data_IF_959332902247
#
_entry.id   IF_959332902247
#
_cell.length_a   1.000
_cell.length_b   1.000
_cell.length_c   1.000
_cell.angle_alpha   90.00
_cell.angle_beta   90.00
_cell.angle_gamma   90.00
#
_symmetry.space_group_name_H-M   'P 1'
#
loop_
_entity.id
_entity.type
_entity.pdbx_description
1 polymer ?
#
# COMPACT_ATOMS: atom_id res chain seq x y z
N UNK A 1 -10.74 28.21 -8.24
CA UNK A 1 -9.13 28.11 -8.05
C UNK A 1 -8.40 26.51 -8.20
N UNK A 2 -7.55 26.16 -8.54
CA UNK A 2 -6.82 25.09 -8.91
C UNK A 2 -7.04 23.78 -7.80
N UNK A 3 -6.92 22.43 -8.14
CA UNK A 3 -7.06 21.71 -7.21
C UNK A 3 -6.02 22.06 -5.91
N UNK A 4 -4.39 21.92 -6.73
CA UNK A 4 -3.17 22.18 -5.95
C UNK A 4 -3.23 23.37 -4.76
N UNK A 5 -3.81 24.28 -5.32
CA UNK A 5 -3.72 25.55 -4.18
C UNK A 5 -5.14 25.01 -3.09
N UNK A 6 -6.36 24.29 -2.99
CA UNK A 6 -7.20 23.80 -2.36
C UNK A 6 -6.35 22.64 -1.40
N UNK A 7 -5.68 21.76 -1.98
CA UNK A 7 -4.83 20.71 -1.53
C UNK A 7 -3.62 21.87 -0.57
N UNK A 8 -3.17 22.57 -0.97
CA UNK A 8 -2.29 23.08 -0.17
C UNK A 8 -2.73 24.06 0.73
N UNK A 9 -3.66 24.99 0.69
CA UNK A 9 -4.29 25.52 1.48
C UNK A 9 -4.65 24.69 3.09
N UNK A 10 -5.73 23.70 2.73
CA UNK A 10 -6.63 22.89 3.54
C UNK A 10 -5.41 21.98 4.54
N UNK A 11 -4.28 21.25 3.65
CA UNK A 11 -3.31 20.44 4.68
C UNK A 11 -1.68 20.71 4.58
N UNK A 12 -1.66 21.32 3.86
CA UNK A 12 -0.46 21.62 4.12
C UNK A 12 0.62 22.86 4.46
N UNK A 13 -0.41 24.24 4.26
CA UNK A 13 -0.34 25.34 4.83
C UNK A 13 0.53 26.09 6.32
N UNK A 14 -0.16 24.80 6.82
CA UNK A 14 -0.02 25.02 8.30
C UNK A 14 1.03 24.02 9.01
N UNK A 15 1.94 24.13 9.78
CA UNK A 15 2.46 22.96 10.21
C UNK A 15 1.92 21.93 11.17
N UNK A 16 1.32 22.48 12.23
CA UNK A 16 0.32 21.56 12.77
C UNK A 16 -0.55 20.47 11.92
N UNK A 17 -0.67 20.96 11.12
CA UNK A 17 -1.70 20.05 10.51
C UNK A 17 -0.73 18.89 9.15
N UNK A 18 0.49 19.71 8.94
CA UNK A 18 1.11 18.77 7.94
C UNK A 18 1.57 18.30 8.40
N UNK A 19 2.59 18.30 9.42
CA UNK A 19 2.77 17.09 9.99
C UNK A 19 1.84 15.61 10.13
N UNK A 20 0.67 16.03 10.57
CA UNK A 20 -0.29 15.11 10.95
C UNK A 20 -0.50 14.47 9.62
N UNK A 21 -0.70 15.04 8.29
CA UNK A 21 -1.38 14.65 7.13
C UNK A 21 -0.46 13.83 6.74
N UNK A 22 1.06 14.43 6.77
CA UNK A 22 1.84 13.13 5.98
C UNK A 22 2.01 11.77 6.90
N UNK A 23 1.73 11.58 8.14
CA UNK A 23 1.22 10.78 8.86
C UNK A 23 0.72 9.86 9.11
N UNK A 24 -0.58 10.62 8.54
CA UNK A 24 -1.75 10.00 8.24
C UNK A 24 -1.75 9.56 7.01
N UNK A 25 -1.22 10.00 5.82
CA UNK A 25 -0.94 9.31 4.39
C UNK A 25 0.15 8.78 4.12
N UNK A 26 1.07 8.45 4.92
CA UNK A 26 1.95 7.33 5.11
C UNK A 26 1.59 6.18 6.07
N UNK A 27 0.67 6.23 7.01
CA UNK A 27 0.17 4.88 7.09
C UNK A 27 -1.09 4.10 6.43
N UNK A 28 -1.62 5.07 5.66
CA UNK A 28 -2.51 4.22 4.71
C UNK A 28 -1.93 4.19 3.72
N UNK A 29 -0.88 4.95 3.18
CA UNK A 29 -0.06 4.96 1.98
C UNK A 29 0.77 3.28 2.37
N UNK A 30 1.36 2.73 3.70
CA UNK A 30 2.08 1.91 3.85
C UNK A 30 1.36 0.10 3.49
N UNK A 31 -0.14 0.79 4.09
CA UNK A 31 -0.71 -0.20 4.59
C UNK A 31 -1.75 -0.82 2.73
N UNK A 32 -1.78 0.00 1.96
CA UNK A 32 -2.57 0.14 0.62
C UNK A 32 -1.49 -0.37 -0.45
N UNK A 33 -0.04 -0.02 -0.70
CA UNK A 33 0.83 -0.49 -1.29
C UNK A 33 1.71 -1.86 -1.00
N UNK A 34 1.89 -1.87 0.42
CA UNK A 34 1.90 -3.80 0.67
C UNK A 34 0.95 -4.43 -0.09
N UNK A 35 -0.51 -4.56 0.63
CA UNK A 35 -1.11 -4.82 -0.46
C UNK A 35 -1.78 -4.84 -1.43
N UNK A 36 -1.32 -3.69 -2.30
CA UNK A 36 -1.09 -3.71 -3.60
C UNK A 36 -0.45 -4.57 -4.60
N UNK A 37 0.77 -3.96 -3.87
CA UNK A 37 2.49 -4.84 -4.74
C UNK A 37 2.67 -6.27 -4.38
N UNK A 38 1.99 -6.62 -3.18
CA UNK A 38 2.09 -8.08 -3.11
C UNK A 38 1.27 -8.61 -4.30
N UNK A 39 -0.36 -8.44 -4.18
CA UNK A 39 -1.07 -8.72 -4.95
C UNK A 39 -0.41 -8.89 -6.37
N UNK A 40 0.15 -8.22 -7.30
CA UNK A 40 0.13 -7.76 -8.35
C UNK A 40 1.42 -8.85 -8.01
N UNK A 41 2.72 -8.93 -7.67
CA UNK A 41 3.84 -9.56 -7.38
C UNK A 41 3.16 -11.10 -7.77
N UNK A 42 1.83 -11.47 -6.85
CA UNK A 42 1.36 -12.49 -6.86
C UNK A 42 0.45 -13.70 -8.13
N UNK A 43 -0.31 -12.28 -8.92
CA UNK A 43 -0.82 -12.24 -10.00
C UNK A 43 0.67 -13.14 -10.94
N UNK A 44 1.59 -11.76 -10.86
CA UNK A 44 2.39 -11.93 -11.96
C UNK A 44 3.59 -13.24 -11.53
N UNK A 45 3.82 -14.20 -10.39
CA UNK A 45 4.62 -15.49 -10.25
C UNK A 45 3.54 -16.34 -10.41
N UNK A 46 2.42 -16.63 -10.66
CA UNK A 46 1.17 -17.32 -10.25
C UNK A 46 1.76 -18.56 -10.95
N UNK A 47 1.70 -19.53 -9.70
CA UNK A 47 1.93 -20.78 -10.23
C UNK A 47 3.14 -21.31 -10.41
N UNK A 48 4.12 -20.49 -9.73
CA UNK A 48 6.02 -20.34 -9.31
C UNK A 48 5.83 -20.31 -8.09
N UNK A 49 5.07 -19.79 -6.73
CA UNK A 49 5.09 -19.24 -5.77
C UNK A 49 5.11 -20.84 -4.84
N UNK A 50 6.12 -20.89 -3.66
CA UNK A 50 5.07 -21.92 -2.88
C UNK A 50 4.18 -21.87 -2.41
N UNK A 51 3.54 -20.87 -1.93
CA UNK A 51 1.41 -21.03 -1.77
C UNK A 51 1.40 -21.45 -2.70
N UNK A 52 1.57 -21.53 -4.36
CA UNK A 52 0.76 -22.10 -5.16
C UNK A 52 1.17 -23.55 -5.15
N UNK A 53 2.13 -23.79 -5.13
CA UNK A 53 2.81 -25.67 -5.62
C UNK A 53 2.70 -25.80 -4.12
N UNK A 54 2.83 -25.21 -2.82
CA UNK A 54 2.99 -26.39 -1.45
C UNK A 54 1.88 -27.91 -1.54
N UNK A 55 0.81 -27.79 -2.42
CA UNK A 55 0.48 -29.14 -1.76
C UNK A 55 0.63 -30.16 -2.76
N UNK A 56 1.78 -30.14 -3.83
CA UNK A 56 2.28 -30.80 -4.46
C UNK A 56 3.53 -31.57 -3.57
N UNK A 57 3.85 -31.07 -2.66
CA UNK A 57 4.89 -31.75 -1.86
C UNK A 57 4.81 -31.70 -0.52
N UNK A 58 3.84 -31.22 0.30
CA UNK A 58 3.36 -31.20 1.74
C UNK A 58 2.38 -33.07 2.14
N UNK A 59 2.94 -33.85 2.64
CA UNK A 59 1.88 -34.85 3.08
C UNK A 59 1.33 -34.07 4.33
N UNK A 60 -0.14 -34.42 4.22
CA UNK A 60 -1.12 -34.93 4.91
C UNK A 60 -0.67 -35.78 6.36
N UNK A 61 -0.63 -35.08 7.84
CA UNK A 61 -0.49 -35.86 8.66
C UNK A 61 -2.02 -36.64 9.06
#
# INVERSE_FOLDING_TARGET
>A
MSFSTTLYNTFFKRNSVFVGTVFAGAFAFGIGFDVGVTKFYDAWNKGKQWKDIRHNYVEED
#
